data_IF_717927350069
#
_entry.id   IF_717927350069
#
_cell.length_a   1.000
_cell.length_b   1.000
_cell.length_c   1.000
_cell.angle_alpha   90.00
_cell.angle_beta   90.00
_cell.angle_gamma   90.00
#
_symmetry.space_group_name_H-M   'P 1'
#
loop_
_entity.id
_entity.type
_entity.pdbx_description
1 polymer ?
#
# COMPACT_ATOMS: atom_id res chain seq x y z
N UNK A 1 10.86 0.89 13.86
CA UNK A 1 10.88 -0.31 12.91
C UNK A 1 9.37 -0.10 11.85
N UNK A 2 8.39 1.25 11.44
CA UNK A 2 7.42 1.20 11.19
C UNK A 2 8.21 0.86 9.34
N UNK A 3 9.31 1.71 9.00
CA UNK A 3 9.03 1.58 7.33
C UNK A 3 9.32 0.26 6.86
N UNK A 4 9.87 -0.96 7.90
CA UNK A 4 10.20 -2.21 6.93
C UNK A 4 8.35 -3.15 7.20
N UNK A 5 7.42 -2.52 8.25
CA UNK A 5 6.42 -3.19 8.35
C UNK A 5 5.24 -2.88 7.11
N UNK A 6 5.61 -1.17 6.87
CA UNK A 6 5.03 -0.26 6.22
C UNK A 6 5.14 -1.44 4.44
N UNK A 7 6.53 -0.96 4.06
CA UNK A 7 7.00 -1.82 2.92
C UNK A 7 6.23 -3.53 2.93
N UNK A 8 6.50 -4.57 3.85
CA UNK A 8 5.65 -5.71 3.95
C UNK A 8 4.40 -5.46 3.55
N UNK A 9 3.73 -4.97 4.32
CA UNK A 9 2.51 -4.54 4.42
C UNK A 9 1.43 -4.02 2.91
N UNK A 10 2.59 -3.02 2.18
CA UNK A 10 2.28 -2.12 0.78
C UNK A 10 2.52 -3.48 -0.41
N UNK A 11 3.43 -4.63 -0.30
CA UNK A 11 3.98 -5.63 -0.85
C UNK A 11 2.57 -6.65 -0.69
N UNK A 12 2.54 -7.14 0.11
CA UNK A 12 1.36 -7.57 0.41
C UNK A 12 0.22 -7.05 -0.31
N UNK A 13 -0.52 -6.10 0.15
CA UNK A 13 -1.63 -5.28 -0.55
C UNK A 13 -1.70 -5.17 -1.95
N UNK A 14 -0.40 -4.91 -2.83
CA UNK A 14 -0.80 -5.07 -3.86
C UNK A 14 -0.56 -6.38 -4.86
N UNK A 15 -0.21 -7.19 -4.07
CA UNK A 15 -0.15 -9.16 -4.57
C UNK A 15 -1.34 -9.40 -4.50
N UNK A 16 -2.35 -9.07 -3.68
CA UNK A 16 -3.54 -9.44 -3.30
C UNK A 16 -4.48 -8.85 -3.84
N UNK A 17 -4.29 -7.35 -4.48
CA UNK A 17 -4.80 -6.59 -5.68
C UNK A 17 -4.53 -7.20 -7.00
N UNK A 18 -3.59 -7.86 -7.02
CA UNK A 18 -2.80 -8.62 -8.28
C UNK A 18 -3.67 -9.50 -8.49
N UNK A 19 -3.90 -10.23 -7.70
CA UNK A 19 -4.08 -11.54 -7.66
C UNK A 19 -5.99 -11.54 -7.81
N UNK A 20 -6.44 -10.43 -7.10
CA UNK A 20 -7.95 -10.41 -7.77
C UNK A 20 -8.12 -9.47 -8.77
N UNK A 21 -7.54 -8.99 -9.44
CA UNK A 21 -7.48 -8.44 -10.53
C UNK A 21 -7.52 -9.92 -11.82
N UNK A 22 -6.76 -10.76 -11.57
CA UNK A 22 -7.29 -11.89 -12.15
C UNK A 22 -8.25 -12.50 -12.13
N UNK A 23 -8.61 -13.25 -10.75
CA UNK A 23 -9.63 -14.00 -10.49
C UNK A 23 -11.14 -13.16 -10.49
N UNK A 24 -11.60 -12.11 -10.42
CA UNK A 24 -12.73 -11.17 -10.31
C UNK A 24 -12.86 -10.46 -11.68
N UNK A 25 -12.10 -9.26 -11.91
CA UNK A 25 -11.88 -8.36 -13.09
C UNK A 25 -10.78 -7.21 -13.22
N UNK A 26 -10.10 -7.66 -14.54
CA UNK A 26 -9.38 -6.82 -14.81
C UNK A 26 -9.38 -5.27 -14.53
N UNK A 27 -10.84 -4.66 -14.57
CA UNK A 27 -10.82 -2.89 -13.61
C UNK A 27 -9.75 -3.03 -12.17
N UNK A 28 -9.98 -3.87 -11.70
CA UNK A 28 -9.01 -4.39 -10.20
C UNK A 28 -7.97 -3.48 -10.50
N UNK A 29 -6.89 -3.76 -11.58
CA UNK A 29 -5.67 -3.06 -12.47
C UNK A 29 -5.98 -1.52 -11.82
N UNK A 30 -7.14 -0.84 -11.93
CA UNK A 30 -7.23 0.71 -11.87
C UNK A 30 -7.15 0.80 -10.37
N UNK A 31 -7.57 0.60 -9.15
CA UNK A 31 -7.61 0.39 -8.36
C UNK A 31 -5.72 -0.05 -8.03
N UNK A 32 -5.65 -0.81 -7.85
CA UNK A 32 -3.68 -1.35 -7.83
C UNK A 32 -2.75 -0.72 -8.18
N UNK A 33 -2.50 -0.04 -9.53
CA UNK A 33 -2.31 1.30 -10.19
C UNK A 33 -2.60 2.53 -9.48
N UNK A 34 -3.50 2.98 -8.63
CA UNK A 34 -4.01 3.94 -7.71
C UNK A 34 -3.28 3.75 -6.52
N UNK A 35 -3.23 2.65 -6.11
CA UNK A 35 -2.95 2.57 -4.59
C UNK A 35 -1.21 2.67 -5.19
N UNK A 36 -0.67 1.69 -6.03
CA UNK A 36 1.00 1.88 -6.72
C UNK A 36 1.13 2.96 -6.53
N UNK A 37 0.29 4.09 -6.91
CA UNK A 37 0.55 5.66 -7.77
C UNK A 37 1.07 6.40 -6.33
N UNK A 38 0.45 6.27 -5.18
CA UNK A 38 0.34 6.89 -3.76
C UNK A 38 1.49 6.20 -3.32
N UNK A 39 1.79 4.65 -3.50
CA UNK A 39 2.81 4.53 -3.12
C UNK A 39 3.91 4.94 -2.81
N UNK A 40 4.38 5.22 -4.46
CA UNK A 40 5.39 5.60 -5.43
C UNK A 40 5.43 7.05 -4.88
N UNK A 41 4.55 7.91 -4.73
CA UNK A 41 4.47 9.13 -4.44
C UNK A 41 4.92 9.13 -3.13
N UNK A 42 5.21 8.22 -1.87
CA UNK A 42 5.00 8.32 -0.50
C UNK A 42 6.47 7.62 -0.42
N UNK A 43 7.23 6.81 -1.29
CA UNK A 43 8.30 6.53 -1.42
C UNK A 43 9.16 7.70 -1.71
N UNK A 44 8.88 9.29 -2.71
CA UNK A 44 9.09 9.83 -2.98
C UNK A 44 9.57 11.14 -1.88
N UNK A 45 8.02 11.21 -1.61
CA UNK A 45 7.62 12.30 -0.66
C UNK A 45 8.38 12.67 0.60
N UNK A 46 8.51 10.82 0.84
CA UNK A 46 9.18 10.27 2.54
C UNK A 46 7.69 10.50 3.20
N UNK A 47 6.24 11.29 2.80
CA UNK A 47 5.06 11.12 3.82
C UNK A 47 4.26 9.77 3.33
N UNK A 48 4.00 8.67 3.97
CA UNK A 48 3.78 8.12 3.54
C UNK A 48 1.86 7.79 4.77
N UNK A 49 0.72 8.11 3.59
CA UNK A 49 -0.49 7.84 4.27
C UNK A 49 -0.27 6.64 4.93
N UNK A 50 0.41 5.30 4.82
CA UNK A 50 0.46 4.62 5.63
C UNK A 50 0.94 4.92 6.85
N UNK A 51 1.91 5.49 7.23
CA UNK A 51 2.63 5.82 8.45
C UNK A 51 1.74 6.57 9.28
N UNK A 52 0.53 7.43 8.43
CA UNK A 52 -0.55 8.58 8.71
C UNK A 52 -1.85 7.38 9.62
N UNK A 53 -1.94 5.81 8.82
CA UNK A 53 -2.92 5.12 9.35
C UNK A 53 -2.01 4.25 10.63
N UNK A 54 -0.68 4.26 10.79
CA UNK A 54 -0.13 2.96 11.65
C UNK A 54 0.22 4.38 13.03
N UNK A 55 0.26 5.72 12.68
CA UNK A 55 0.68 6.62 13.65
C UNK A 55 -1.09 7.08 14.53
N UNK A 56 -2.22 6.63 13.36
CA UNK A 56 -3.75 6.96 13.80
C UNK A 56 -3.92 5.47 14.30
N UNK A 57 -3.48 4.07 14.49
CA UNK A 57 -3.81 3.22 15.10
C UNK A 57 -3.05 3.34 16.54
N UNK A 58 -2.28 3.43 16.61
CA UNK A 58 -1.19 3.76 18.01
C UNK A 58 -0.30 2.59 17.97
N UNK A 59 0.11 2.32 16.80
CA UNK A 59 1.24 1.32 16.15
C UNK A 59 2.90 2.25 16.88
N UNK A 60 2.70 2.32 18.11
CA UNK A 60 4.23 2.33 18.62
C UNK A 60 5.32 2.44 18.03
N UNK A 61 6.17 2.64 17.71
CA UNK A 61 7.76 2.64 16.89
C UNK A 61 8.43 1.32 16.70
#
# INVERSE_FOLDING_TARGET
MKNRIVRGVAGIFILISLLLAIYVNQNWLWFTAFVGANLMQSSITKWCLMDTILEKLEVKD
#
